data_IF_529464462598
#
_entry.id   IF_529464462598
#
_cell.length_a   1.000
_cell.length_b   1.000
_cell.length_c   1.000
_cell.angle_alpha   90.00
_cell.angle_beta   90.00
_cell.angle_gamma   90.00
#
_symmetry.space_group_name_H-M   'P 1'
#
loop_
_entity.id
_entity.type
_entity.pdbx_description
1 polymer ?
#
# COMPACT_ATOMS: atom_id res chain seq x y z
N UNK A 1 16.76 38.45 -17.93
CA UNK A 1 15.16 37.90 -17.51
C UNK A 1 15.22 38.32 -15.84
N UNK A 2 14.62 38.81 -15.36
CA UNK A 2 14.06 39.16 -14.29
C UNK A 2 14.51 38.31 -12.83
N UNK A 3 15.40 38.68 -12.25
CA UNK A 3 15.06 37.48 -10.96
C UNK A 3 14.51 38.02 -10.23
N UNK A 4 13.13 36.74 -9.71
CA UNK A 4 12.04 37.07 -8.96
C UNK A 4 12.67 36.90 -7.45
N UNK A 5 12.12 38.39 -6.78
CA UNK A 5 12.83 38.35 -5.10
C UNK A 5 12.86 36.94 -4.88
N UNK A 6 13.75 36.51 -3.84
CA UNK A 6 13.16 35.14 -3.31
C UNK A 6 12.34 35.79 -2.34
N UNK A 7 11.00 34.71 -2.15
CA UNK A 7 10.10 34.85 -1.40
C UNK A 7 10.64 34.95 0.66
N UNK A 8 9.92 35.59 1.14
CA UNK A 8 10.40 36.10 2.47
C UNK A 8 10.13 34.28 3.60
N UNK A 9 10.71 33.97 4.29
CA UNK A 9 10.77 32.69 4.77
C UNK A 9 9.23 32.82 5.67
N UNK A 10 8.60 33.59 5.85
CA UNK A 10 7.09 33.37 6.45
C UNK A 10 6.31 33.36 5.26
N UNK A 11 6.37 33.96 3.53
CA UNK A 11 5.71 33.76 2.78
C UNK A 11 5.94 31.76 1.83
N UNK A 12 7.35 31.30 2.20
CA UNK A 12 7.23 30.13 1.94
C UNK A 12 6.97 29.49 3.18
N UNK A 13 6.90 29.49 3.95
CA UNK A 13 6.26 29.17 5.40
C UNK A 13 4.48 28.96 5.32
N UNK A 14 4.11 29.92 4.80
CA UNK A 14 3.11 30.32 4.67
C UNK A 14 2.10 29.50 4.08
N UNK A 15 3.14 29.27 2.80
CA UNK A 15 2.57 28.65 1.22
C UNK A 15 2.64 27.15 1.71
N UNK A 16 3.70 26.45 2.32
CA UNK A 16 3.65 25.15 2.84
C UNK A 16 2.67 24.49 3.41
N UNK A 17 1.84 25.50 4.00
CA UNK A 17 1.03 25.36 5.25
C UNK A 17 -0.04 25.35 4.29
N UNK A 18 -0.26 26.14 3.90
CA UNK A 18 -1.28 26.46 3.23
C UNK A 18 -1.53 24.95 2.04
N UNK A 19 -0.82 24.55 1.80
CA UNK A 19 -0.70 23.49 0.41
C UNK A 19 -1.42 22.38 1.47
N UNK A 20 -0.86 22.04 2.56
CA UNK A 20 -0.71 20.97 3.60
C UNK A 20 -2.66 21.21 3.70
N UNK A 21 -3.15 22.42 4.16
CA UNK A 21 -4.54 22.85 4.34
C UNK A 21 -6.02 22.19 2.83
N UNK A 22 -4.80 22.49 2.00
CA UNK A 22 -5.39 22.08 0.68
C UNK A 22 -5.14 20.68 0.45
N UNK A 23 -4.09 19.95 1.07
CA UNK A 23 -4.21 18.51 1.20
C UNK A 23 -5.31 17.74 1.92
N UNK A 24 -5.46 18.45 3.19
CA UNK A 24 -6.54 18.07 3.78
C UNK A 24 -7.78 18.56 3.56
N UNK A 25 -8.38 19.71 3.03
CA UNK A 25 -9.69 19.76 2.50
C UNK A 25 -9.72 18.71 0.71
N UNK A 26 -8.98 18.30 0.34
CA UNK A 26 -9.19 17.20 -0.48
C UNK A 26 -9.36 16.16 -0.02
N UNK A 27 -8.51 15.76 0.67
CA UNK A 27 -8.80 14.36 1.53
C UNK A 27 -10.30 14.70 2.39
N UNK A 28 -10.27 15.48 2.91
CA UNK A 28 -11.55 15.21 3.61
C UNK A 28 -12.88 15.60 2.76
N UNK A 29 -12.70 16.47 1.88
CA UNK A 29 -13.80 16.46 0.85
C UNK A 29 -13.95 14.80 0.05
N UNK A 30 -12.95 14.56 -0.70
CA UNK A 30 -13.13 13.10 -1.24
C UNK A 30 -13.78 12.25 -0.03
N UNK A 31 -13.22 12.51 1.10
CA UNK A 31 -13.75 11.06 2.40
C UNK A 31 -15.52 11.25 2.82
N UNK A 32 -16.00 12.44 2.83
CA UNK A 32 -16.93 12.94 3.01
C UNK A 32 -18.20 13.32 2.29
N UNK A 33 -17.84 14.07 0.56
CA UNK A 33 -18.97 14.45 -0.31
C UNK A 33 -18.88 13.33 -1.23
N UNK A 34 -18.20 12.34 -1.74
CA UNK A 34 -18.45 11.54 -2.69
C UNK A 34 -18.60 10.23 -2.29
N UNK A 35 -19.02 9.72 -0.70
CA UNK A 35 -19.74 8.44 -0.47
C UNK A 35 -18.62 7.06 -0.62
N UNK A 36 -19.17 5.83 -1.10
CA UNK A 36 -18.08 4.84 -1.70
C UNK A 36 -17.84 5.44 -3.47
N UNK A 37 -16.30 5.36 -3.81
CA UNK A 37 -16.23 5.94 -4.99
C UNK A 37 -16.85 5.51 -6.23
N UNK A 38 -17.34 4.02 -6.11
CA UNK A 38 -18.14 3.33 -7.15
C UNK A 38 -19.29 3.78 -7.42
N UNK A 39 -20.00 4.74 -6.89
CA UNK A 39 -21.07 5.63 -6.93
C UNK A 39 -21.37 6.80 -8.14
N UNK A 40 -19.75 6.90 -7.90
CA UNK A 40 -19.52 8.42 -9.11
C UNK A 40 -17.94 8.60 -9.06
N UNK A 41 -17.39 7.26 -9.81
CA UNK A 41 -16.14 7.14 -10.04
C UNK A 41 -15.43 8.44 -11.36
N UNK A 42 -16.21 9.15 -11.71
CA UNK A 42 -15.46 10.56 -12.81
C UNK A 42 -15.11 11.43 -11.54
N UNK A 43 -16.46 12.18 -9.98
CA UNK A 43 -15.66 12.30 -9.50
C UNK A 43 -14.45 11.39 -8.40
N UNK A 44 -14.40 10.95 -7.95
CA UNK A 44 -13.74 9.65 -7.35
C UNK A 44 -12.37 10.01 -8.51
N UNK A 45 -12.09 9.87 -9.40
CA UNK A 45 -10.88 9.67 -9.83
C UNK A 45 -10.40 11.33 -10.38
N UNK A 46 -11.40 12.57 -10.42
CA UNK A 46 -11.31 13.97 -10.54
C UNK A 46 -10.12 14.04 -8.92
N UNK A 47 -11.18 14.00 -7.63
CA UNK A 47 -10.95 14.08 -6.36
C UNK A 47 -8.95 13.44 -5.90
N UNK A 48 -9.03 12.22 -6.55
CA UNK A 48 -7.59 11.94 -7.10
C UNK A 48 -6.65 12.52 -8.08
N UNK A 49 -7.06 12.56 -8.56
CA UNK A 49 -5.92 13.83 -9.35
C UNK A 49 -5.49 15.35 -8.94
N UNK A 50 -6.83 15.91 -8.87
CA UNK A 50 -6.54 16.88 -7.92
C UNK A 50 -5.75 17.00 -6.42
N UNK A 51 -5.71 15.77 -5.66
CA UNK A 51 -4.68 15.08 -4.50
C UNK A 51 -3.31 15.01 -5.14
N UNK A 52 -3.12 14.63 -6.21
CA UNK A 52 -1.80 14.86 -6.85
C UNK A 52 -1.44 15.68 -7.26
N UNK A 53 -2.01 16.93 -7.90
CA UNK A 53 -1.99 18.16 -8.80
C UNK A 53 -1.33 19.00 -6.99
N UNK A 54 -2.38 19.07 -6.13
CA UNK A 54 -1.73 19.45 -5.05
C UNK A 54 -0.76 19.03 -4.22
N UNK A 55 -0.58 17.76 -4.18
CA UNK A 55 1.02 17.45 -3.36
C UNK A 55 1.65 17.07 -4.16
N UNK A 56 2.09 17.87 -5.57
CA UNK A 56 3.38 18.05 -6.39
C UNK A 56 3.30 19.49 -6.22
N UNK A 57 2.41 20.37 -5.65
CA UNK A 57 2.40 22.09 -5.65
C UNK A 57 2.92 21.89 -3.88
N UNK A 58 2.62 21.47 -2.90
CA UNK A 58 3.42 21.29 -1.72
C UNK A 58 4.61 21.19 -1.94
N UNK A 59 5.12 20.01 -2.53
CA UNK A 59 6.65 19.74 -2.59
C UNK A 59 7.36 20.61 -3.25
N UNK A 60 6.87 21.10 -4.11
CA UNK A 60 7.50 22.41 -4.60
C UNK A 60 7.51 23.64 -4.11
N UNK A 61 6.71 24.55 -3.39
CA UNK A 61 6.45 25.10 -1.94
C UNK A 61 7.56 24.46 -1.48
N UNK A 62 7.65 23.45 -0.67
CA UNK A 62 8.93 22.76 0.48
C UNK A 62 10.24 22.95 -0.22
N UNK A 63 10.52 23.10 -1.11
CA UNK A 63 11.48 23.50 -1.78
C UNK A 63 12.27 24.80 -0.87
N UNK A 64 11.16 25.62 -1.05
CA UNK A 64 11.34 27.33 -0.49
C UNK A 64 11.79 27.35 0.77
N UNK A 65 11.42 26.07 1.71
CA UNK A 65 11.23 26.42 3.34
C UNK A 65 12.43 26.26 3.60
N UNK A 66 13.38 26.69 4.60
CA UNK A 66 14.71 26.27 5.73
C UNK A 66 14.57 25.34 5.99
N UNK A 67 15.70 24.77 5.71
CA UNK A 67 15.89 23.36 6.47
C UNK A 67 15.46 23.16 7.99
N UNK A 68 15.69 24.11 8.72
CA UNK A 68 15.04 24.27 9.73
C UNK A 68 13.43 24.26 10.00
N UNK A 69 12.58 24.46 9.52
CA UNK A 69 11.44 24.39 9.54
C UNK A 69 10.84 23.15 8.88
N UNK A 70 11.58 22.59 8.08
CA UNK A 70 11.13 21.37 7.23
C UNK A 70 10.99 19.86 7.86
N UNK A 71 11.57 19.46 8.84
CA UNK A 71 11.42 18.66 9.35
C UNK A 71 9.95 18.99 10.40
N UNK A 72 10.12 19.79 11.65
CA UNK A 72 8.12 20.14 11.94
C UNK A 72 7.31 20.32 11.05
N UNK A 73 7.39 20.72 10.29
CA UNK A 73 6.48 20.81 9.23
C UNK A 73 5.86 19.84 8.29
N UNK A 74 6.77 18.50 8.03
CA UNK A 74 6.84 17.19 6.99
C UNK A 74 6.00 17.16 8.52
N UNK A 75 6.13 16.70 9.83
CA UNK A 75 5.17 15.88 11.06
C UNK A 75 4.54 16.20 10.87
N UNK A 76 4.25 17.78 11.00
CA UNK A 76 2.74 18.24 11.50
C UNK A 76 1.50 18.61 10.50
N UNK A 77 2.46 18.23 9.25
CA UNK A 77 1.41 17.87 7.94
C UNK A 77 1.05 16.69 8.00
N UNK A 78 2.39 15.76 8.34
CA UNK A 78 1.90 14.33 7.95
C UNK A 78 0.78 13.73 9.26
N UNK A 79 0.62 14.36 10.32
CA UNK A 79 -0.63 14.69 11.12
C UNK A 79 -1.84 15.15 10.54
N UNK A 80 -1.78 16.52 10.17
CA UNK A 80 -2.84 16.54 10.04
C UNK A 80 -3.15 16.20 8.85
N UNK A 81 -2.84 15.66 7.68
CA UNK A 81 -3.32 14.76 6.43
C UNK A 81 -4.37 13.63 7.14
N UNK A 82 -3.45 12.77 8.03
CA UNK A 82 -3.55 11.51 8.70
C UNK A 82 -5.06 11.91 9.14
N UNK A 83 -4.91 12.21 10.13
CA UNK A 83 -6.02 13.34 10.97
C UNK A 83 -7.07 13.27 9.71
N UNK A 84 -7.42 14.21 9.11
CA UNK A 84 -7.89 14.21 7.92
C UNK A 84 -8.83 12.91 7.30
N UNK A 85 -7.61 11.81 7.01
CA UNK A 85 -7.95 10.60 6.44
C UNK A 85 -9.00 9.79 7.65
N UNK A 86 -8.82 10.31 9.00
CA UNK A 86 -9.97 9.29 10.10
C UNK A 86 -11.00 9.88 9.86
N UNK A 87 -11.39 10.44 9.30
CA UNK A 87 -13.03 11.63 9.42
C UNK A 87 -13.92 10.93 8.62
N UNK A 88 -13.58 10.34 7.82
CA UNK A 88 -15.01 9.42 7.07
C UNK A 88 -14.37 8.13 7.06
N UNK A 89 -15.85 7.06 7.04
CA UNK A 89 -15.68 5.76 6.31
C UNK A 89 -14.87 5.42 5.41
N UNK A 90 -14.21 3.92 5.41
CA UNK A 90 -13.56 3.59 4.15
C UNK A 90 -14.13 3.60 2.73
N UNK A 91 -13.74 3.80 1.76
CA UNK A 91 -14.52 4.57 0.57
C UNK A 91 -14.07 3.78 -0.87
N UNK A 92 -12.55 2.98 -0.80
CA UNK A 92 -12.01 2.93 -1.98
C UNK A 92 -12.31 0.66 -2.21
N UNK A 93 -12.44 0.98 -0.83
CA UNK A 93 -12.30 -0.83 -0.70
C UNK A 93 -13.30 -1.19 0.76
N UNK A 94 -13.87 -2.73 0.76
CA UNK A 94 -14.32 -2.96 1.70
C UNK A 94 -13.53 -4.23 2.34
N UNK A 95 -12.25 -4.78 1.82
CA UNK A 95 -11.33 -5.42 2.84
C UNK A 95 -10.90 -4.72 4.52
N UNK A 96 -11.12 -3.84 5.28
CA UNK A 96 -11.05 -3.30 6.13
C UNK A 96 -12.00 -4.12 7.27
N UNK A 97 -13.19 -4.26 6.31
CA UNK A 97 -14.63 -5.12 7.19
C UNK A 97 -13.90 -6.66 7.17
N UNK A 98 -13.25 -7.24 6.27
CA UNK A 98 -12.87 -8.40 6.17
C UNK A 98 -11.48 -8.67 7.76
N UNK A 99 -10.62 -7.55 7.76
CA UNK A 99 -9.32 -7.23 8.67
C UNK A 99 -10.18 -6.92 10.28
N UNK A 100 -11.33 -6.35 10.52
CA UNK A 100 -12.01 -6.08 11.66
C UNK A 100 -12.81 -7.67 11.89
N UNK A 101 -13.40 -8.52 10.54
CA UNK A 101 -13.58 -9.46 10.95
C UNK A 101 -12.96 -10.54 11.56
N UNK A 102 -11.55 -10.78 11.11
CA UNK A 102 -10.75 -11.93 11.40
C UNK A 102 -9.85 -11.71 12.69
N UNK A 103 -10.16 -10.28 13.14
CA UNK A 103 -9.37 -10.14 14.26
C UNK A 103 -10.66 -10.17 15.62
N UNK A 104 -11.45 -9.86 15.25
CA UNK A 104 -13.03 -10.39 16.40
C UNK A 104 -12.79 -12.08 16.05
N UNK A 105 -12.86 -12.52 15.24
CA UNK A 105 -13.12 -14.32 15.42
C UNK A 105 -11.56 -14.90 15.96
N UNK A 106 -10.61 -13.93 16.30
CA UNK A 106 -9.09 -14.28 17.22
C UNK A 106 -9.28 -14.40 18.05
N UNK A 107 -10.12 -13.15 18.39
CA UNK A 107 -10.55 -12.78 19.65
C UNK A 107 -11.40 -13.65 20.56
N UNK A 108 -12.27 -13.83 19.59
CA UNK A 108 -12.98 -15.31 20.06
C UNK A 108 -12.11 -16.45 20.15
N UNK A 109 -11.18 -16.50 19.87
CA UNK A 109 -10.56 -17.91 20.18
C UNK A 109 -10.56 -19.26 18.56
N UNK A 110 -10.77 -18.42 18.10
CA UNK A 110 -11.29 -19.32 16.66
C UNK A 110 -10.56 -18.58 15.36
N UNK A 111 -9.80 -19.81 14.35
CA UNK A 111 -8.85 -19.61 13.52
C UNK A 111 -9.41 -18.84 12.26
N UNK A 112 -8.92 -17.83 11.76
CA UNK A 112 -9.91 -17.67 10.65
C UNK A 112 -9.83 -17.89 9.13
N UNK A 113 -8.74 -19.19 9.51
CA UNK A 113 -8.66 -19.99 8.39
C UNK A 113 -9.62 -20.90 8.66
N UNK A 114 -10.41 -21.34 9.52
CA UNK A 114 -11.10 -22.75 9.71
C UNK A 114 -12.25 -22.49 9.16
N UNK A 115 -13.27 -21.50 9.03
CA UNK A 115 -14.41 -20.96 8.76
C UNK A 115 -14.61 -19.80 7.72
N UNK A 116 -15.78 -19.64 6.97
CA UNK A 116 -15.74 -18.72 5.86
C UNK A 116 -16.43 -17.44 6.85
N UNK A 117 -16.68 -16.37 6.61
CA UNK A 117 -17.70 -15.09 6.96
C UNK A 117 -18.49 -15.48 7.37
N UNK A 118 -19.65 -16.35 6.98
CA UNK A 118 -21.30 -16.57 6.27
C UNK A 118 -21.06 -18.12 7.15
N UNK A 119 -20.26 -18.97 7.44
CA UNK A 119 -20.63 -19.85 8.54
C UNK A 119 -21.60 -20.17 9.82
N UNK A 120 -22.26 -20.46 9.49
CA UNK A 120 -23.17 -20.48 11.04
C UNK A 120 -22.64 -20.75 12.05
N UNK A 121 -21.14 -21.74 12.41
CA UNK A 121 -20.62 -21.73 13.20
C UNK A 121 -20.00 -20.34 14.39
N UNK A 122 -19.76 -19.44 13.03
CA UNK A 122 -19.96 -18.02 13.46
C UNK A 122 -20.48 -17.04 13.62
N UNK A 123 -21.93 -17.26 13.87
CA UNK A 123 -22.94 -16.57 13.69
C UNK A 123 -23.44 -15.97 15.48
N UNK A 124 -22.74 -16.59 16.47
CA UNK A 124 -22.89 -15.40 17.81
C UNK A 124 -21.53 -14.41 17.26
N UNK A 125 -20.88 -14.22 16.60
CA UNK A 125 -19.90 -13.35 16.53
C UNK A 125 -20.08 -12.19 15.47
N UNK A 126 -21.53 -12.65 14.75
CA UNK A 126 -22.02 -11.82 13.80
C UNK A 126 -22.02 -10.33 14.26
N UNK A 127 -21.81 -9.07 14.05
CA UNK A 127 -22.37 -7.47 14.37
C UNK A 127 -22.76 -6.91 13.64
N UNK A 128 -23.98 -6.03 14.16
CA UNK A 128 -24.67 -5.11 13.36
C UNK A 128 -23.80 -4.36 12.28
N UNK A 129 -22.82 -3.95 12.50
CA UNK A 129 -22.59 -3.23 11.62
C UNK A 129 -21.72 -3.86 10.15
N UNK A 130 -20.98 -5.09 10.54
CA UNK A 130 -20.51 -6.52 9.46
C UNK A 130 -21.70 -7.27 9.15
N UNK A 131 -22.74 -6.94 9.81
CA UNK A 131 -23.71 -8.13 9.26
C UNK A 131 -25.07 -7.80 9.81
N UNK A 132 -25.53 -6.43 8.92
CA UNK A 132 -26.75 -5.87 9.82
C UNK A 132 -27.98 -6.72 9.29
N UNK A 133 -29.30 -6.77 9.39
CA UNK A 133 -30.38 -7.56 9.53
C UNK A 133 -30.67 -7.05 7.90
N UNK A 134 -31.43 -7.95 7.25
CA UNK A 134 -32.23 -7.20 6.19
C UNK A 134 -33.64 -6.99 6.35
N UNK A 135 -33.61 -6.01 5.50
CA UNK A 135 -34.89 -5.15 5.65
C UNK A 135 -36.06 -5.76 4.67
N UNK A 136 -36.05 -7.32 4.45
CA UNK A 136 -36.64 -8.15 3.82
C UNK A 136 -36.02 -9.16 2.43
N UNK A 137 -36.49 -10.06 1.98
CA UNK A 137 -36.16 -10.32 0.78
C UNK A 137 -36.84 -9.72 -0.55
N UNK A 138 -36.14 -9.74 -1.64
CA UNK A 138 -37.09 -9.54 -3.12
C UNK A 138 -37.26 -10.46 -3.46
N UNK A 139 -38.22 -10.17 -4.95
CA UNK A 139 -38.89 -11.36 -5.51
C UNK A 139 -38.19 -12.72 -5.57
N UNK A 140 -37.26 -12.30 -5.95
CA UNK A 140 -35.89 -13.57 -6.21
C UNK A 140 -35.24 -14.26 -4.65
N UNK A 141 -35.73 -13.91 -3.89
CA UNK A 141 -35.37 -14.50 -2.85
C UNK A 141 -33.90 -13.60 -1.97
N UNK A 142 -33.52 -12.72 -2.68
CA UNK A 142 -32.28 -12.25 -1.81
C UNK A 142 -32.67 -11.32 -1.06
N UNK A 143 -31.12 -11.18 -0.69
CA UNK A 143 -31.74 -10.16 1.07
C UNK A 143 -31.39 -8.52 0.37
N UNK A 144 -32.92 -7.97 0.97
CA UNK A 144 -32.33 -6.77 0.79
C UNK A 144 -31.59 -5.59 1.79
N UNK A 145 -30.52 -5.34 1.27
CA UNK A 145 -29.34 -4.94 2.16
C UNK A 145 -29.62 -3.26 2.27
N UNK A 146 -29.42 -2.54 3.83
CA UNK A 146 -30.18 -1.26 4.01
C UNK A 146 -28.93 -0.45 3.80
N UNK A 147 -28.05 -0.69 3.01
CA UNK A 147 -26.66 0.63 3.28
C UNK A 147 -25.68 0.47 2.09
N UNK A 148 -25.03 1.24 1.34
CA UNK A 148 -24.24 1.53 0.99
C UNK A 148 -22.66 0.96 1.05
N UNK A 149 -22.40 -0.44 0.44
CA UNK A 149 -21.22 -1.45 0.30
C UNK A 149 -21.55 -2.39 1.61
N UNK A 150 -22.75 -2.55 1.52
CA UNK A 150 -23.67 -3.82 2.04
C UNK A 150 -24.33 -4.14 1.10
N UNK A 151 -23.39 -6.08 0.81
CA UNK A 151 -23.73 -6.77 -0.20
C UNK A 151 -25.00 -8.19 0.05
N UNK A 152 -25.61 -8.51 -0.79
CA UNK A 152 -26.40 -9.54 -0.22
C UNK A 152 -25.37 -11.02 -0.42
N UNK A 153 -25.58 -11.85 0.69
CA UNK A 153 -25.22 -13.11 0.72
C UNK A 153 -26.12 -13.77 1.04
N UNK A 154 -25.59 -15.30 1.69
CA UNK A 154 -26.44 -16.55 1.81
C UNK A 154 -25.42 -16.86 3.28
N UNK A 155 -25.82 -17.28 4.07
CA UNK A 155 -25.58 -18.27 5.48
C UNK A 155 -24.81 -19.82 4.44
N UNK A 156 -23.73 -20.16 5.18
CA UNK A 156 -23.63 -22.12 5.10
C UNK A 156 -24.08 -22.44 6.47
N UNK A 157 -24.17 -23.57 6.46
CA UNK A 157 -24.71 -24.11 5.48
C UNK A 157 -26.26 -23.97 5.56
N UNK A 158 -26.58 -23.21 6.65
CA UNK A 158 -28.27 -23.09 6.05
C UNK A 158 -28.94 -22.58 5.28
N UNK A 159 -27.99 -21.71 4.39
CA UNK A 159 -28.72 -20.93 2.89
C UNK A 159 -29.47 -19.83 3.53
N UNK A 160 -29.64 -19.16 4.66
CA UNK A 160 -30.46 -18.46 5.38
C UNK A 160 -29.93 -16.74 4.61
N UNK A 161 -30.85 -15.79 3.79
CA UNK A 161 -30.46 -14.29 3.66
C UNK A 161 -29.64 -13.78 4.17
N UNK A 162 -28.67 -13.17 4.12
CA UNK A 162 -27.86 -12.22 4.69
C UNK A 162 -27.18 -10.71 4.06
N UNK A 163 -27.61 -10.22 4.98
CA UNK A 163 -25.92 -8.68 4.39
C UNK A 163 -24.71 -8.68 4.62
N UNK A 164 -23.88 -8.62 4.15
CA UNK A 164 -22.50 -8.31 4.83
C UNK A 164 -21.56 -6.92 4.31
N UNK A 165 -21.00 -6.53 5.07
CA UNK A 165 -19.99 -5.22 4.07
C UNK A 165 -18.76 -5.97 3.82
N UNK A 166 -18.29 -7.59 4.43
CA UNK A 166 -16.95 -8.51 4.16
C UNK A 166 -17.45 -8.46 2.61
N UNK A 167 -16.50 -8.64 1.98
CA UNK A 167 -16.27 -8.96 0.68
C UNK A 167 -15.59 -10.77 0.79
N UNK A 168 -16.10 -11.25 -0.16
CA UNK A 168 -15.69 -13.30 -0.47
C UNK A 168 -16.00 -13.40 1.12
N UNK A 169 -17.43 -13.05 1.12
CA UNK A 169 -17.81 -13.49 2.27
C UNK A 169 -17.63 -15.35 2.52
N UNK A 170 -17.78 -15.91 1.49
CA UNK A 170 -17.94 -17.49 1.32
C UNK A 170 -16.48 -18.04 1.48
N UNK A 171 -15.25 -17.40 1.27
CA UNK A 171 -13.58 -17.97 1.20
C UNK A 171 -13.73 -17.81 2.55
N UNK A 172 -12.48 -18.69 2.78
CA UNK A 172 -11.27 -18.36 4.21
C UNK A 172 -10.88 -17.11 3.78
N UNK A 173 -9.97 -16.44 5.12
CA UNK A 173 -8.99 -15.30 4.91
C UNK A 173 -7.89 -15.65 4.11
N UNK A 174 -7.27 -14.39 3.51
CA UNK A 174 -5.69 -15.19 2.58
C UNK A 174 -4.86 -14.78 3.28
N UNK A 175 -5.12 -13.84 4.14
CA UNK A 175 -4.05 -12.61 4.81
C UNK A 175 -2.98 -14.20 5.65
N UNK A 176 -1.50 -13.24 5.73
CA UNK A 176 -0.78 -14.43 5.84
C UNK A 176 -0.40 -13.89 7.91
N UNK A 177 0.31 -14.86 8.55
CA UNK A 177 -0.14 -14.34 10.04
C UNK A 177 0.45 -13.27 10.93
N UNK A 178 1.45 -12.71 10.29
CA UNK A 178 1.71 -11.37 10.82
C UNK A 178 0.25 -10.15 10.41
N UNK A 179 -0.41 -10.04 9.37
CA UNK A 179 -1.76 -9.25 8.90
C UNK A 179 -2.45 -10.23 10.25
N UNK A 180 -2.62 -11.40 10.22
CA UNK A 180 -3.67 -11.49 11.14
C UNK A 180 -3.59 -11.33 12.80
N UNK A 181 -2.01 -11.39 13.07
CA UNK A 181 -1.54 -11.16 14.36
C UNK A 181 -1.74 -9.46 14.39
N UNK A 182 -2.03 -8.51 13.29
CA UNK A 182 -1.61 -7.14 13.16
C UNK A 182 -3.37 -7.07 13.73
N UNK A 183 -4.38 -7.57 12.98
CA UNK A 183 -5.73 -7.55 13.06
C UNK A 183 -6.09 -7.36 14.61
N UNK A 184 -5.89 -8.70 14.92
CA UNK A 184 -5.95 -9.23 16.40
C UNK A 184 -5.32 -8.14 17.38
N UNK A 185 -4.01 -7.78 17.62
CA UNK A 185 -3.84 -6.78 18.14
C UNK A 185 -4.53 -5.24 18.11
N UNK A 186 -4.93 -4.85 17.02
CA UNK A 186 -5.67 -3.51 16.85
C UNK A 186 -7.16 -3.92 17.35
N UNK A 187 -7.81 -5.22 17.29
CA UNK A 187 -8.93 -5.49 17.82
C UNK A 187 -9.03 -5.75 19.42
N UNK A 188 -7.81 -6.72 19.78
CA UNK A 188 -8.25 -6.80 21.40
C UNK A 188 -8.11 -5.91 22.08
N UNK A 189 -7.47 -4.34 22.13
CA UNK A 189 -8.36 -3.54 23.52
C UNK A 189 -9.72 -2.81 22.62
N UNK A 190 -10.51 -3.21 21.66
CA UNK A 190 -11.82 -2.53 21.36
C UNK A 190 -12.79 -3.59 21.43
N UNK A 191 -14.16 -3.06 22.02
CA UNK A 191 -15.00 -3.85 21.56
C UNK A 191 -15.50 -4.57 20.21
N UNK A 192 -16.28 -5.28 20.23
CA UNK A 192 -16.55 -5.49 18.57
C UNK A 192 -17.59 -5.04 17.71
N UNK A 193 -18.29 -4.24 18.25
CA UNK A 193 -18.89 -2.94 18.15
C UNK A 193 -18.19 -1.59 17.55
N UNK A 194 -16.61 -1.67 17.81
CA UNK A 194 -16.36 -0.27 17.40
C UNK A 194 -16.10 -0.99 15.67
N UNK A 195 -16.77 0.24 14.69
CA UNK A 195 -16.44 -0.70 13.56
C UNK A 195 -14.98 -0.63 12.95
N UNK A 196 -14.87 0.51 11.83
CA UNK A 196 -13.59 0.63 10.99
C UNK A 196 -12.18 1.30 11.63
N UNK A 197 -12.37 2.53 12.51
CA UNK A 197 -11.86 3.50 13.43
C UNK A 197 -10.82 2.68 14.01
N UNK A 198 -10.22 1.49 14.50
CA UNK A 198 -9.37 1.50 15.48
C UNK A 198 -8.18 0.89 14.14
N UNK A 199 -8.68 0.33 13.19
CA UNK A 199 -7.61 0.04 11.64
C UNK A 199 -7.81 1.15 11.45
N UNK A 200 -8.00 2.26 11.16
CA UNK A 200 -7.96 3.49 10.36
C UNK A 200 -6.44 4.24 11.36
N UNK A 201 -6.38 3.97 12.92
CA UNK A 201 -5.68 4.72 13.80
C UNK A 201 -4.85 3.67 14.09
N UNK A 202 -4.79 2.79 14.11
CA UNK A 202 -3.49 1.61 13.11
C UNK A 202 -2.62 2.05 12.25
N UNK A 203 -3.11 1.79 11.12
CA UNK A 203 -2.74 2.18 9.68
C UNK A 203 -2.01 3.53 9.82
N UNK A 204 -3.00 4.81 10.48
CA UNK A 204 -1.65 6.04 10.56
C UNK A 204 -0.71 5.79 12.05
N UNK A 205 -0.96 5.47 12.46
CA UNK A 205 0.35 5.15 13.64
C UNK A 205 1.44 4.52 13.10
N UNK A 206 0.84 3.45 11.65
CA UNK A 206 2.08 2.99 11.04
C UNK A 206 2.99 3.84 10.22
N UNK A 207 1.65 4.98 9.71
CA UNK A 207 2.02 5.41 8.53
C UNK A 207 2.84 6.79 9.69
N UNK A 208 2.47 7.12 10.39
CA UNK A 208 3.32 7.91 11.22
C UNK A 208 4.97 7.95 11.23
N UNK A 209 5.23 6.43 11.59
CA UNK A 209 6.29 5.89 12.19
C UNK A 209 7.58 5.90 10.97
N UNK A 210 6.23 5.64 9.58
CA UNK A 210 7.43 5.33 8.57
C UNK A 210 7.73 6.85 8.01
N UNK A 211 7.13 7.86 8.32
CA UNK A 211 7.11 9.47 8.08
C UNK A 211 8.69 9.84 8.62
N UNK A 212 8.26 9.05 10.06
CA UNK A 212 9.82 9.59 11.57
C UNK A 212 10.87 8.53 10.63
N UNK A 213 10.50 7.03 10.43
CA UNK A 213 12.05 6.41 9.61
C UNK A 213 12.34 7.19 9.00
N UNK A 214 11.67 7.20 7.59
CA UNK A 214 12.13 8.02 6.84
C UNK A 214 12.84 9.86 6.95
N UNK A 215 12.48 10.60 7.98
CA UNK A 215 13.52 11.59 8.14
C UNK A 215 14.43 11.35 8.88
N UNK A 216 14.58 10.64 10.17
CA UNK A 216 15.77 9.83 10.62
C UNK A 216 16.69 9.09 9.96
N UNK A 217 16.02 8.74 8.45
CA UNK A 217 16.72 7.73 7.65
C UNK A 217 17.63 8.58 6.64
N UNK A 218 16.87 9.86 5.73
CA UNK A 218 17.25 10.88 5.24
C UNK A 218 18.36 12.02 6.10
N UNK A 219 18.04 12.29 7.00
CA UNK A 219 18.73 13.46 7.73
C UNK A 219 20.27 12.40 7.96
N UNK A 220 20.42 11.28 8.33
CA UNK A 220 21.54 10.65 9.23
C UNK A 220 22.66 10.40 7.74
N UNK A 221 21.83 10.02 6.33
CA UNK A 221 22.69 9.92 5.32
C UNK A 221 23.14 11.57 4.56
N UNK A 222 23.00 12.16 5.09
CA UNK A 222 23.11 13.73 4.16
C UNK A 222 22.10 13.86 2.99
N UNK A 223 20.70 13.54 3.05
CA UNK A 223 19.74 13.26 2.28
C UNK A 223 18.15 14.02 2.63
N UNK A 224 18.33 14.68 1.67
CA UNK A 224 16.99 15.98 2.01
C UNK A 224 15.56 15.45 2.81
N UNK A 225 15.50 15.98 3.76
CA UNK A 225 15.00 15.77 4.64
C UNK A 225 13.02 16.04 4.03
N UNK A 226 12.91 16.77 3.35
CA UNK A 226 11.69 17.69 2.40
C UNK A 226 11.28 15.77 2.29
N UNK A 227 12.28 15.12 1.30
CA UNK A 227 11.37 14.22 0.91
C UNK A 227 10.70 13.08 1.45
N UNK A 228 10.84 13.14 3.24
CA UNK A 228 10.34 12.48 3.63
C UNK A 228 7.94 13.03 3.53
N UNK A 229 8.20 14.28 2.89
CA UNK A 229 6.85 14.56 2.60
C UNK A 229 5.98 13.83 1.40
N UNK A 230 6.97 13.11 0.56
CA UNK A 230 6.16 12.48 -0.68
C UNK A 230 5.42 11.39 0.35
N UNK A 231 5.77 10.99 1.22
CA UNK A 231 5.01 10.10 2.01
C UNK A 231 4.56 10.47 3.03
N UNK A 232 4.57 11.44 3.60
CA UNK A 232 3.40 11.81 5.17
C UNK A 232 2.31 12.69 4.34
N UNK A 233 2.68 13.05 3.20
CA UNK A 233 1.85 14.38 2.88
C UNK A 233 1.34 13.93 1.67
N UNK A 234 1.19 12.45 0.95
CA UNK A 234 0.72 11.64 -0.01
C UNK A 234 -0.79 11.55 0.07
N UNK A 235 -1.98 11.90 -0.64
CA UNK A 235 -3.39 11.77 -0.44
C UNK A 235 -3.68 9.91 -0.73
N UNK A 236 -2.86 9.59 -2.01
CA UNK A 236 -2.58 8.11 -1.55
C UNK A 236 -2.14 7.68 -0.48
N UNK A 237 -1.77 7.83 -0.04
CA UNK A 237 -0.76 7.15 1.40
C UNK A 237 -2.27 7.59 2.05
N UNK A 238 -2.61 8.57 2.05
CA UNK A 238 -3.53 9.02 3.12
C UNK A 238 -4.58 8.10 3.28
N UNK A 239 -5.32 7.85 2.18
CA UNK A 239 -6.62 7.14 1.56
C UNK A 239 -6.25 5.58 1.71
N UNK A 240 -5.20 5.03 1.42
CA UNK A 240 -4.73 3.41 1.31
C UNK A 240 -4.38 2.84 2.72
N UNK A 241 -3.40 3.68 3.16
CA UNK A 241 -2.94 3.47 4.68
C UNK A 241 -3.87 3.81 6.16
N UNK A 242 -4.29 4.57 5.79
CA UNK A 242 -5.66 5.58 6.67
C UNK A 242 -7.18 5.07 6.89
N UNK A 243 -7.86 5.58 5.45
CA UNK A 243 -9.07 5.66 5.37
C UNK A 243 -9.48 4.34 4.73
N UNK A 244 -9.11 3.72 4.02
CA UNK A 244 -9.02 2.40 3.80
C UNK A 244 -8.46 0.95 4.52
N UNK A 245 -7.43 1.10 5.17
CA UNK A 245 -6.41 0.96 6.02
C UNK A 245 -6.34 -0.29 5.98
N UNK A 246 -5.87 -0.49 4.20
CA UNK A 246 -4.80 -1.32 4.23
C UNK A 246 -3.70 -2.01 4.61
N UNK A 247 -4.09 -3.07 4.64
CA UNK A 247 -2.63 -3.95 5.85
C UNK A 247 -1.20 -3.54 5.33
N UNK A 248 -1.42 -3.58 3.92
CA UNK A 248 0.01 -3.28 3.00
C UNK A 248 1.06 -1.92 3.96
N UNK A 249 0.04 -1.26 4.47
CA UNK A 249 1.37 0.03 5.53
C UNK A 249 2.17 -0.96 6.23
N UNK A 250 1.80 -1.77 6.46
CA UNK A 250 2.36 -2.76 7.91
C UNK A 250 3.80 -3.26 7.16
N UNK A 251 3.21 -3.82 6.09
CA UNK A 251 4.59 -4.55 5.16
C UNK A 251 5.35 -3.55 4.20
N UNK A 252 4.85 -2.45 4.21
CA UNK A 252 5.81 -1.35 3.46
C UNK A 252 6.51 -0.63 4.57
N UNK A 253 6.10 -0.42 6.05
CA UNK A 253 6.88 -0.04 7.01
C UNK A 253 7.84 -1.08 7.74
N UNK A 254 7.83 -2.43 7.24
CA UNK A 254 8.59 -3.43 7.35
C UNK A 254 9.64 -3.67 6.63
N UNK A 255 9.71 -3.44 5.29
CA UNK A 255 10.25 -3.35 4.02
C UNK A 255 10.95 -2.38 4.36
N UNK A 256 10.46 -0.97 4.52
CA UNK A 256 11.48 0.10 4.89
C UNK A 256 12.19 -0.11 6.13
N UNK A 257 11.83 -0.70 7.13
CA UNK A 257 13.03 -1.13 8.31
C UNK A 257 14.34 -2.09 7.81
N UNK A 258 13.83 -3.03 7.00
CA UNK A 258 14.72 -4.37 6.46
C UNK A 258 15.63 -3.13 5.64
N UNK A 259 15.14 -2.69 4.70
CA UNK A 259 16.41 -1.72 4.03
C UNK A 259 16.84 -0.44 4.49
N UNK A 260 16.74 0.04 5.72
CA UNK A 260 17.10 1.06 6.62
C UNK A 260 18.32 -0.25 7.63
N UNK A 261 18.21 -1.68 7.66
CA UNK A 261 18.73 -2.02 8.47
C UNK A 261 20.10 -2.81 7.74
N UNK A 262 19.54 -3.31 6.45
CA UNK A 262 20.99 -3.84 5.49
C UNK A 262 22.20 -2.56 5.23
N UNK A 263 21.92 -1.22 5.45
CA UNK A 263 22.69 -0.17 4.80
C UNK A 263 23.60 0.17 5.71
N UNK A 264 24.18 -0.84 6.72
CA UNK A 264 25.16 -0.30 7.63
C UNK A 264 26.23 -1.48 7.42
N UNK A 265 27.29 -1.27 7.99
CA UNK A 265 28.13 -2.07 7.51
C UNK A 265 28.07 -4.05 8.12
N UNK A 266 28.76 -4.62 7.10
CA UNK A 266 28.47 -5.79 7.06
C UNK A 266 28.54 -6.37 8.59
N UNK A 267 27.56 -7.96 8.68
CA UNK A 267 28.07 -8.01 9.88
C UNK A 267 26.70 -9.19 10.34
N UNK A 268 26.94 -10.30 10.68
CA UNK A 268 25.91 -11.70 11.12
C UNK A 268 24.92 -11.24 11.49
N UNK A 269 24.83 -9.81 12.34
CA UNK A 269 23.76 -9.37 13.42
C UNK A 269 22.63 -8.58 12.28
N UNK A 270 23.46 -7.97 11.16
CA UNK A 270 22.61 -6.82 10.33
C UNK A 270 21.92 -7.71 9.77
N UNK A 271 22.36 -8.96 8.94
CA UNK A 271 21.81 -10.40 7.73
C UNK A 271 20.41 -11.00 8.87
N UNK A 272 20.54 -10.82 10.15
CA UNK A 272 19.62 -11.47 11.27
C UNK A 272 18.48 -10.75 10.77
N UNK A 273 18.86 -9.30 11.32
CA UNK A 273 17.78 -8.42 11.40
C UNK A 273 17.21 -7.93 10.51
N UNK A 274 17.69 -7.87 9.21
CA UNK A 274 17.43 -7.74 7.82
C UNK A 274 16.40 -9.32 7.52
N UNK A 275 16.76 -10.08 7.70
CA UNK A 275 16.16 -11.68 7.20
C UNK A 275 14.83 -11.74 8.09
N UNK A 276 14.90 -11.53 8.85
CA UNK A 276 13.41 -11.28 10.04
C UNK A 276 12.57 -10.40 9.55
N UNK A 277 13.05 -8.62 9.28
CA UNK A 277 12.15 -8.10 9.06
C UNK A 277 11.68 -8.30 7.69
N UNK A 278 12.39 -8.34 6.95
CA UNK A 278 11.50 -9.08 5.22
C UNK A 278 10.68 -10.44 5.59
N UNK A 279 11.07 -11.59 6.54
CA UNK A 279 10.42 -12.32 7.01
C UNK A 279 8.51 -12.32 7.01
N UNK A 280 9.36 -11.02 8.24
CA UNK A 280 7.82 -10.69 8.80
C UNK A 280 6.95 -9.41 8.02
N UNK A 281 7.39 -8.90 7.18
CA UNK A 281 6.70 -8.23 5.97
C UNK A 281 6.24 -9.15 4.78
N UNK A 282 6.78 -10.37 4.76
CA UNK A 282 6.03 -11.23 3.42
C UNK A 282 5.01 -12.13 4.17
N UNK A 283 4.98 -12.20 5.08
CA UNK A 283 4.20 -12.30 5.96
C UNK A 283 3.20 -11.58 6.76
N UNK A 284 3.43 -10.87 6.37
CA UNK A 284 2.45 -9.55 5.91
C UNK A 284 1.27 -9.36 5.03
N UNK A 285 1.99 -9.76 3.61
CA UNK A 285 1.27 -9.87 2.35
C UNK A 285 2.63 -10.38 1.71
N UNK A 286 2.30 -11.62 0.33
CA UNK A 286 3.58 -11.85 -0.21
C UNK A 286 4.12 -10.73 -0.94
N UNK A 287 3.09 -9.46 -1.59
CA UNK A 287 3.86 -8.63 -1.72
C UNK A 287 5.15 -8.00 -1.84
N UNK A 288 5.48 -7.72 -0.49
CA UNK A 288 6.99 -7.32 0.30
C UNK A 288 7.73 -8.47 -0.36
N UNK A 289 8.03 -9.68 -0.36
CA UNK A 289 9.06 -10.24 -1.13
C UNK A 289 9.58 -9.61 -2.45
N UNK A 290 8.78 -8.94 -3.32
CA UNK A 290 9.73 -7.83 -4.37
C UNK A 290 10.33 -7.13 -3.76
N UNK A 291 10.78 -6.51 -2.86
CA UNK A 291 11.87 -5.51 -2.23
C UNK A 291 12.86 -6.44 -1.84
N UNK A 292 12.72 -7.56 -1.71
CA UNK A 292 13.89 -8.44 -1.44
C UNK A 292 15.13 -8.47 -1.81
N UNK A 293 15.34 -8.97 -2.89
CA UNK A 293 16.57 -9.61 -3.92
C UNK A 293 17.56 -8.30 -3.85
N UNK A 294 17.10 -7.07 -3.88
CA UNK A 294 18.50 -5.91 -3.43
C UNK A 294 18.86 -6.23 -2.08
N UNK A 295 18.27 -6.27 -1.44
CA UNK A 295 18.59 -6.71 0.29
C UNK A 295 19.51 -8.13 0.14
N UNK A 296 19.39 -8.84 -0.76
CA UNK A 296 20.70 -10.18 -0.93
C UNK A 296 21.70 -9.55 -1.35
N UNK A 297 22.18 -8.83 -1.42
CA UNK A 297 23.58 -8.44 -2.20
C UNK A 297 24.47 -8.43 -1.80
N UNK A 298 24.46 -8.17 0.07
CA UNK A 298 25.23 -8.23 1.04
C UNK A 298 24.76 -9.52 1.82
N UNK A 299 25.69 -10.56 2.28
CA UNK A 299 25.61 -11.74 3.24
C UNK A 299 24.36 -12.37 2.83
N UNK A 300 23.97 -12.56 1.49
CA UNK A 300 22.24 -12.33 0.86
C UNK A 300 21.72 -14.14 1.47
N UNK A 301 22.41 -14.96 1.76
CA UNK A 301 22.19 -16.22 2.09
C UNK A 301 21.92 -16.39 3.42
N UNK A 302 22.31 -15.21 4.51
CA UNK A 302 22.13 -15.38 5.94
C UNK A 302 20.61 -15.02 5.91
N UNK A 303 20.94 -14.10 5.17
CA UNK A 303 19.33 -12.42 4.81
C UNK A 303 18.53 -13.38 4.68
N UNK A 304 18.27 -14.11 3.81
CA UNK A 304 17.11 -15.09 2.72
C UNK A 304 16.70 -16.37 3.67
N UNK A 305 17.64 -17.13 4.33
CA UNK A 305 18.11 -17.74 5.39
C UNK A 305 16.82 -17.42 6.50
N UNK A 306 17.04 -16.40 7.03
CA UNK A 306 16.42 -15.71 8.26
C UNK A 306 15.02 -15.77 7.67
N UNK A 307 14.74 -14.95 6.83
CA UNK A 307 13.71 -14.48 6.06
C UNK A 307 12.95 -15.58 6.34
N UNK A 308 13.23 -17.07 5.50
CA UNK A 308 12.61 -17.65 5.03
C UNK A 308 12.38 -18.63 6.14
N UNK A 309 13.25 -18.60 7.32
CA UNK A 309 13.13 -19.35 8.78
C UNK A 309 12.08 -18.78 9.31
N UNK A 310 11.68 -16.78 9.70
CA UNK A 310 10.91 -15.89 9.96
C UNK A 310 9.41 -16.39 9.44
N UNK A 311 9.61 -16.42 8.09
CA UNK A 311 8.38 -16.60 7.28
C UNK A 311 7.30 -17.87 7.62
N UNK A 312 8.11 -19.07 7.73
CA UNK A 312 7.67 -20.45 7.78
C UNK A 312 7.11 -20.45 9.59
N UNK A 313 8.50 -19.65 10.50
CA UNK A 313 8.20 -20.15 12.09
C UNK A 313 6.30 -18.96 12.66
N UNK A 314 6.34 -18.01 11.63
CA UNK A 314 4.82 -17.28 11.96
C UNK A 314 3.88 -18.12 11.76
N UNK A 315 3.83 -19.36 10.66
CA UNK A 315 2.98 -19.86 10.20
C UNK A 315 2.68 -20.88 11.27
N UNK A 316 3.49 -21.33 11.70
CA UNK A 316 3.51 -22.65 13.01
C UNK A 316 2.16 -22.96 13.38
N UNK A 317 1.84 -21.96 14.77
CA UNK A 317 0.33 -21.92 15.26
C UNK A 317 -0.72 -22.11 14.44
N UNK A 318 -0.53 -21.74 13.45
CA UNK A 318 -1.88 -21.46 11.96
C UNK A 318 -1.85 -23.08 11.56
N UNK A 319 -0.86 -23.26 11.16
CA UNK A 319 -0.17 -24.62 10.51
C UNK A 319 -0.92 -25.72 11.71
N UNK A 320 -0.60 -25.66 13.22
CA UNK A 320 -1.14 -26.63 13.81
C UNK A 320 -2.65 -26.23 14.32
N UNK A 321 -3.15 -25.60 14.16
CA UNK A 321 -4.73 -25.45 14.06
C UNK A 321 -5.50 -25.85 13.26
N UNK A 322 -4.87 -25.11 11.60
CA UNK A 322 -5.97 -25.36 10.10
C UNK A 322 -5.02 -26.43 9.31
N UNK A 323 -4.05 -26.81 9.90
CA UNK A 323 -3.16 -27.50 8.91
C UNK A 323 -2.93 -26.66 7.40
N UNK A 324 -2.89 -27.49 6.52
CA UNK A 324 -2.88 -27.19 5.09
C UNK A 324 -3.96 -25.91 4.64
N UNK A 325 -5.13 -25.61 5.15
CA UNK A 325 -5.99 -24.29 5.71
C UNK A 325 -5.35 -23.21 5.71
N UNK A 326 -4.18 -22.87 5.90
CA UNK A 326 -3.59 -21.98 6.04
C UNK A 326 -3.22 -20.97 4.37
N UNK A 327 -3.32 -21.92 3.40
CA UNK A 327 -3.15 -21.28 2.76
C UNK A 327 -4.42 -20.29 2.05
N UNK A 328 -5.54 -21.20 2.78
CA UNK A 328 -6.39 -19.75 2.36
C UNK A 328 -7.35 -19.53 0.99
N UNK A 329 -7.61 -18.41 0.91
CA UNK A 329 -8.14 -18.22 -0.50
C UNK A 329 -7.08 -18.03 -1.36
N UNK A 330 -5.50 -18.31 -1.07
CA UNK A 330 -4.59 -17.57 -2.26
C UNK A 330 -4.86 -18.26 -3.25
N UNK A 331 -5.04 -19.78 -3.87
CA UNK A 331 -5.06 -20.48 -5.12
C UNK A 331 -6.55 -19.91 -5.85
N UNK A 332 -7.46 -19.35 -4.82
CA UNK A 332 -8.94 -18.63 -5.60
C UNK A 332 -8.44 -17.40 -6.09
N UNK A 333 -7.76 -16.67 -5.21
CA UNK A 333 -7.54 -15.49 -5.77
C UNK A 333 -6.57 -15.36 -6.96
N UNK A 334 -5.44 -16.38 -6.85
CA UNK A 334 -4.32 -16.45 -8.33
C UNK A 334 -5.44 -16.59 -9.54
N UNK A 335 -6.48 -17.19 -9.71
CA UNK A 335 -7.58 -17.92 -10.74
C UNK A 335 -8.62 -16.17 -11.01
N UNK A 336 -8.88 -16.25 -10.00
CA UNK A 336 -10.07 -14.85 -10.09
C UNK A 336 -9.45 -13.63 -10.61
N UNK A 337 -7.92 -13.58 -10.28
CA UNK A 337 -6.93 -12.03 -10.76
C UNK A 337 -6.99 -12.58 -11.66
N UNK A 338 -6.52 -13.84 -12.56
CA UNK A 338 -6.12 -14.19 -13.70
C UNK A 338 -4.84 -14.03 -14.02
N UNK A 339 -4.11 -14.70 -13.55
CA UNK A 339 -2.82 -14.80 -13.45
C UNK A 339 -2.38 -16.61 -14.02
N UNK A 340 -3.09 -17.29 -13.68
CA UNK A 340 -3.49 -18.51 -14.75
C UNK A 340 -3.33 -18.30 -16.01
N UNK A 341 -4.78 -17.80 -16.59
CA UNK A 341 -5.11 -17.20 -17.59
C UNK A 341 -4.12 -16.33 -18.66
N UNK A 342 -3.93 -15.65 -17.59
CA UNK A 342 -2.31 -14.61 -18.52
C UNK A 342 -3.17 -13.30 -18.56
N UNK A 343 -4.52 -12.94 -17.97
CA UNK A 343 -5.39 -11.35 -18.47
C UNK A 343 -5.06 -10.45 -17.40
N UNK A 344 -4.43 -10.73 -16.38
CA UNK A 344 -3.60 -9.95 -15.13
C UNK A 344 -2.83 -8.95 -15.91
N UNK A 345 -1.69 -9.53 -17.09
CA UNK A 345 -1.30 -8.66 -17.24
C UNK A 345 -1.40 -7.81 -18.25
N UNK A 346 -1.55 -6.20 -18.07
CA UNK A 346 -2.11 -5.26 -18.71
C UNK A 346 -1.20 -5.05 -20.00
N UNK A 347 0.05 -5.28 -20.09
CA UNK A 347 0.62 -4.65 -21.27
C UNK A 347 1.01 -5.75 -21.95
N UNK A 348 0.65 -6.81 -21.46
CA UNK A 348 0.70 -8.29 -22.34
C UNK A 348 -0.50 -9.06 -22.63
N UNK A 349 -1.37 -8.27 -22.96
CA UNK A 349 -2.73 -8.87 -23.18
C UNK A 349 -2.90 -8.88 -24.53
N UNK A 350 -1.94 -8.59 -25.41
CA UNK A 350 -2.08 -8.77 -26.92
C UNK A 350 -1.21 -10.44 -27.11
N UNK A 351 -0.96 -11.01 -26.08
CA UNK A 351 -0.39 -12.21 -26.21
C UNK A 351 -2.04 -13.31 -25.49
N UNK A 352 -1.71 -14.24 -26.17
CA UNK A 352 -2.50 -15.21 -26.32
C UNK A 352 -2.72 -16.12 -24.59
N UNK A 353 -3.54 -16.15 -23.76
CA UNK A 353 -3.31 -17.42 -23.16
C UNK A 353 -2.22 -17.37 -21.89
N UNK A 354 -1.68 -18.38 -21.49
CA UNK A 354 -1.04 -18.69 -20.42
C UNK A 354 0.26 -17.89 -21.38
N UNK A 355 0.65 -17.95 -22.41
CA UNK A 355 2.07 -17.24 -23.02
C UNK A 355 1.97 -15.79 -22.19
N UNK A 356 0.97 -14.96 -21.68
CA UNK A 356 1.48 -13.67 -21.44
C UNK A 356 2.04 -14.17 -20.05
N UNK A 357 1.55 -15.18 -18.95
CA UNK A 357 1.96 -15.60 -17.97
C UNK A 357 3.31 -16.00 -17.92
N UNK A 358 3.75 -16.79 -19.17
CA UNK A 358 5.20 -17.39 -19.04
C UNK A 358 5.84 -15.91 -19.11
N UNK A 359 5.56 -15.29 -20.44
CA UNK A 359 6.24 -14.13 -20.56
C UNK A 359 6.75 -13.11 -19.40
N UNK A 360 5.55 -13.20 -18.84
CA UNK A 360 5.69 -11.85 -17.37
C UNK A 360 6.38 -12.55 -16.37
N UNK A 361 6.85 -13.76 -16.22
CA UNK A 361 7.36 -14.12 -15.14
C UNK A 361 8.83 -14.14 -15.82
N UNK A 362 9.15 -14.76 -17.23
CA UNK A 362 10.64 -14.63 -17.74
C UNK A 362 10.95 -12.89 -17.45
N UNK A 363 9.93 -12.03 -18.00
CA UNK A 363 10.50 -10.66 -17.61
C UNK A 363 10.56 -9.88 -16.70
N UNK A 364 9.74 -10.70 -15.43
CA UNK A 364 10.30 -10.61 -13.89
C UNK A 364 11.26 -10.90 -13.82
N UNK A 365 11.86 -12.77 -13.93
CA UNK A 365 12.99 -13.02 -13.42
C UNK A 365 14.15 -12.21 -13.67
N UNK A 366 14.01 -11.52 -15.23
CA UNK A 366 15.40 -10.59 -15.76
C UNK A 366 15.73 -9.49 -14.71
N UNK A 367 14.19 -8.69 -14.73
CA UNK A 367 14.25 -7.52 -13.73
C UNK A 367 14.46 -8.05 -12.65
N UNK A 368 14.86 -8.83 -11.75
CA UNK A 368 14.89 -9.53 -10.58
C UNK A 368 16.30 -9.63 -10.69
N UNK A 369 16.99 -10.48 -11.83
CA UNK A 369 18.27 -10.52 -11.59
C UNK A 369 19.15 -9.22 -11.75
N UNK A 370 18.66 -8.49 -12.61
CA UNK A 370 19.21 -7.04 -12.94
C UNK A 370 19.07 -6.24 -11.79
N UNK A 371 17.80 -6.45 -10.99
CA UNK A 371 18.22 -5.42 -9.37
C UNK A 371 18.94 -5.74 -8.87
N UNK A 372 18.92 -7.23 -8.62
CA UNK A 372 19.73 -7.43 -7.28
C UNK A 372 21.42 -7.63 -8.22
N UNK A 373 21.76 -7.81 -9.64
CA UNK A 373 23.23 -7.61 -10.25
C UNK A 373 23.64 -6.23 -9.43
N UNK A 374 22.58 -4.88 -9.69
CA UNK A 374 22.59 -3.76 -9.98
C UNK A 374 22.68 -3.37 -8.31
N UNK A 375 21.89 -3.98 -7.56
CA UNK A 375 21.95 -2.97 -6.20
C UNK A 375 23.63 -2.98 -5.51
N UNK A 376 23.30 -1.39 -5.37
CA UNK A 376 24.52 -0.71 -4.35
C UNK A 376 23.67 -1.66 -2.83
N UNK A 377 24.82 -2.21 -2.04
CA UNK A 377 24.63 -2.33 -0.43
C UNK A 377 24.13 -1.35 0.08
N UNK A 378 25.03 -0.03 0.31
CA UNK A 378 24.87 0.43 0.73
C UNK A 378 23.73 1.77 0.82
N UNK A 379 22.80 1.50 -0.44
CA UNK A 379 21.76 2.31 -1.08
C UNK A 379 20.99 1.36 -2.14
N UNK A 380 20.32 0.58 -1.43
CA UNK A 380 19.68 -0.57 -2.14
C UNK A 380 18.28 -0.21 -1.89
N UNK A 381 17.77 1.00 -2.12
CA UNK A 381 16.20 1.79 -2.37
C UNK A 381 16.41 1.91 -4.03
N UNK A 382 17.56 2.43 -4.71
CA UNK A 382 17.65 2.75 -5.64
C UNK A 382 16.77 1.14 -7.03
N UNK A 383 17.48 0.13 -6.61
CA UNK A 383 16.81 -0.52 -7.04
C UNK A 383 15.84 -1.48 -6.99
N UNK A 384 15.40 -1.39 -5.16
CA UNK A 384 14.23 -1.42 -5.22
C UNK A 384 12.98 -1.02 -5.43
N UNK A 385 13.33 0.06 -6.00
CA UNK A 385 11.94 1.55 -6.08
C UNK A 385 11.73 0.61 -7.79
N UNK A 386 12.94 0.40 -8.17
CA UNK A 386 12.88 0.27 -10.15
C UNK A 386 12.12 -1.47 -9.75
N UNK A 387 12.33 -2.75 -9.03
CA UNK A 387 11.99 -3.43 -9.12
C UNK A 387 10.55 -3.97 -8.75
N UNK A 388 9.94 -3.24 -7.66
CA UNK A 388 8.76 -2.78 -6.83
C UNK A 388 7.84 -2.48 -8.35
N UNK A 389 8.07 -0.71 -8.65
CA UNK A 389 7.77 -0.21 -9.68
C UNK A 389 7.57 -0.98 -11.02
N UNK A 390 8.34 -1.28 -11.33
CA UNK A 390 8.45 -2.77 -12.59
C UNK A 390 7.86 -3.54 -12.67
N UNK A 391 7.63 -4.13 -11.11
CA UNK A 391 7.12 -5.35 -11.06
C UNK A 391 6.01 -4.95 -11.00
N UNK A 392 5.09 -3.34 -10.46
CA UNK A 392 3.72 -3.35 -10.44
C UNK A 392 3.31 -3.03 -11.89
N UNK A 393 4.45 -2.75 -12.52
CA UNK A 393 3.85 -1.98 -13.99
C UNK A 393 3.54 -3.28 -14.92
N UNK A 394 4.45 -3.92 -14.93
CA UNK A 394 4.55 -5.46 -14.95
C UNK A 394 3.28 -6.29 -15.26
N UNK A 395 3.13 -6.43 -13.77
CA UNK A 395 1.38 -7.26 -13.18
C UNK A 395 0.39 -6.54 -13.20
N UNK A 396 0.38 -5.44 -13.30
CA UNK A 396 -0.52 -4.78 -13.31
C UNK A 396 -1.96 -5.15 -12.82
N UNK A 397 -1.49 -4.48 -11.00
CA UNK A 397 -2.27 -5.45 -9.89
C UNK A 397 -4.19 -4.37 -10.30
N UNK A 398 -5.36 -4.92 -9.97
CA UNK A 398 -6.55 -4.34 -9.88
C UNK A 398 -6.42 -3.33 -8.45
N UNK A 399 -5.79 -3.09 -8.02
CA UNK A 399 -5.89 -2.52 -6.80
C UNK A 399 -4.49 -1.52 -6.70
N UNK A 400 -4.73 -0.36 -6.21
CA UNK A 400 -3.58 0.75 -6.25
C UNK A 400 -2.83 0.85 -4.76
N UNK A 401 -3.29 0.22 -3.60
CA UNK A 401 -2.73 -0.06 -2.44
C UNK A 401 -1.59 -0.89 -2.49
N UNK A 402 -1.11 -1.55 -3.50
CA UNK A 402 0.20 -2.43 -3.48
C UNK A 402 1.32 -1.73 -3.85
N UNK A 403 0.79 -0.16 -4.54
CA UNK A 403 2.01 1.10 -4.38
C UNK A 403 2.43 1.54 -3.25
N UNK A 404 1.84 1.08 -2.14
CA UNK A 404 1.91 1.89 -0.66
C UNK A 404 3.35 1.39 -0.52
N UNK A 405 3.68 0.07 -0.86
CA UNK A 405 5.58 -0.35 -0.85
C UNK A 405 6.38 0.50 -1.71
N UNK A 406 6.07 1.06 -2.73
CA UNK A 406 6.90 1.26 -3.54
C UNK A 406 6.83 3.31 -3.01
N UNK A 407 6.29 4.01 -2.16
CA UNK A 407 5.99 5.27 -2.16
C UNK A 407 7.33 5.08 -0.94
N UNK A 408 7.63 4.56 -0.24
CA UNK A 408 8.54 5.42 0.72
C UNK A 408 10.03 5.07 -0.07
N UNK A 409 9.95 3.72 -1.03
CA UNK A 409 11.35 3.95 -2.01
C UNK A 409 11.69 4.74 -2.68
N UNK A 410 10.35 5.32 -3.10
CA UNK A 410 10.76 6.45 -4.20
C UNK A 410 11.38 8.13 -3.19
N UNK A 411 10.68 7.67 -1.64
CA UNK A 411 11.15 9.11 -0.87
C UNK A 411 13.03 8.98 -0.71
N UNK A 412 13.10 7.65 -0.48
CA UNK A 412 14.68 7.59 -0.17
C UNK A 412 15.51 7.42 -1.34
N UNK A 413 15.03 7.58 -2.77
CA UNK A 413 15.80 7.21 -3.92
C UNK A 413 15.79 8.62 -4.49
N UNK A 414 14.78 9.61 -4.22
CA UNK A 414 14.60 10.64 -5.08
C UNK A 414 14.21 10.46 -6.31
N UNK A 415 13.44 9.34 -6.96
CA UNK A 415 13.11 9.18 -8.15
C UNK A 415 11.21 9.00 -8.42
N UNK A 416 11.06 10.41 -8.08
CA UNK A 416 9.77 11.07 -7.83
C UNK A 416 8.82 10.59 -9.33
N UNK A 417 9.53 9.99 -10.44
CA UNK A 417 8.79 9.48 -11.33
C UNK A 417 8.07 7.90 -11.58
N UNK A 418 8.50 7.48 -10.46
CA UNK A 418 7.76 6.34 -10.00
C UNK A 418 6.13 6.55 -9.54
N UNK A 419 6.10 8.06 -8.91
CA UNK A 419 4.87 8.17 -8.41
C UNK A 419 3.47 8.23 -9.16
N UNK A 420 3.50 8.00 -10.74
CA UNK A 420 2.89 7.72 -11.78
C UNK A 420 2.02 6.47 -11.80
N UNK A 421 3.11 5.22 -11.04
CA UNK A 421 2.16 4.06 -11.04
C UNK A 421 1.32 4.29 -9.61
N UNK A 422 1.18 4.42 -8.66
CA UNK A 422 0.30 4.48 -7.90
C UNK A 422 -1.07 5.35 -8.64
N UNK A 423 -0.60 6.51 -9.21
CA UNK A 423 -2.20 7.13 -9.62
C UNK A 423 -2.52 6.32 -11.05
N UNK A 424 -1.38 5.58 -11.64
CA UNK A 424 -2.15 4.45 -12.70
C UNK A 424 -2.84 3.79 -12.14
N UNK A 425 -2.54 3.13 -11.41
CA UNK A 425 -2.96 1.79 -10.64
C UNK A 425 -4.31 1.95 -10.13
N UNK A 426 -4.51 3.77 -9.44
CA UNK A 426 -6.01 4.18 -9.36
C UNK A 426 -6.99 3.75 -10.50
N UNK A 427 -6.22 4.21 -11.52
CA UNK A 427 -7.51 4.37 -12.29
C UNK A 427 -8.21 3.25 -12.89
N UNK A 428 -7.51 1.92 -12.58
CA UNK A 428 -7.95 0.67 -12.68
C UNK A 428 -8.37 0.04 -11.42
N UNK A 429 -8.28 0.75 -10.57
CA UNK A 429 -9.25 0.63 -9.36
C UNK A 429 -10.61 1.13 -9.57
N UNK A 430 -10.70 1.79 -10.15
CA UNK A 430 -11.76 2.92 -10.42
C UNK A 430 -12.52 2.29 -11.71
N UNK A 431 -11.82 1.63 -12.94
CA UNK A 431 -12.20 1.50 -14.14
C UNK A 431 -11.18 -0.19 -14.49
N UNK A 432 -12.38 -0.97 -13.76
CA UNK A 432 -11.72 -1.90 -13.76
C UNK A 432 -11.31 -3.11 -15.02
N UNK A 433 -11.54 -1.95 -16.14
CA UNK A 433 -11.59 -2.84 -17.12
C UNK A 433 -10.61 -2.55 -18.40
N UNK A 434 -9.74 -3.62 -19.00
CA UNK A 434 -8.63 -3.35 -19.71
C UNK A 434 -8.08 -2.34 -20.56
N UNK A 435 -9.31 -1.77 -21.01
CA UNK A 435 -9.23 -0.81 -22.35
C UNK A 435 -8.99 0.91 -21.22
N UNK A 436 -8.98 0.69 -19.93
CA UNK A 436 -8.60 2.05 -19.36
C UNK A 436 -7.21 1.47 -18.65
N UNK A 437 -7.49 0.27 -18.13
CA UNK A 437 -6.36 -0.10 -17.50
C UNK A 437 -5.00 -0.06 -18.59
N UNK A 438 -4.73 -0.50 -19.30
CA UNK A 438 -4.20 -0.50 -20.66
C UNK A 438 -3.30 0.85 -20.82
N UNK A 439 -4.01 1.59 -21.02
CA UNK A 439 -3.45 3.14 -21.04
C UNK A 439 -2.84 3.78 -20.45
N UNK A 440 -3.12 3.73 -18.93
CA UNK A 440 -3.03 4.04 -17.64
C UNK A 440 -1.19 3.88 -17.38
N UNK A 441 -1.24 2.36 -17.39
CA UNK A 441 0.07 1.20 -17.24
C UNK A 441 0.94 2.25 -18.36
N UNK A 442 0.07 1.95 -19.61
CA UNK A 442 1.23 2.39 -20.77
C UNK A 442 2.20 3.78 -20.47
N UNK A 443 1.02 4.65 -19.83
CA UNK A 443 1.60 6.33 -19.90
C UNK A 443 2.44 6.26 -18.70
N UNK A 444 1.97 5.63 -17.76
CA UNK A 444 3.19 5.50 -16.35
C UNK A 444 4.54 4.89 -17.11
N UNK A 445 4.43 3.46 -17.81
CA UNK A 445 5.87 3.38 -18.09
C UNK A 445 6.62 3.63 -18.81
N UNK A 446 5.69 5.29 -20.44
CA UNK A 446 6.14 5.99 -20.97
C UNK A 446 6.95 6.96 -19.89
N UNK A 447 6.35 7.46 -19.12
CA UNK A 447 6.80 8.63 -18.17
C UNK A 447 8.47 8.09 -17.47
N UNK A 448 8.05 7.25 -17.13
CA UNK A 448 9.24 6.27 -15.96
C UNK A 448 10.43 6.25 -17.32
N UNK A 449 10.19 5.79 -18.36
CA UNK A 449 11.36 6.05 -19.44
C UNK A 449 11.74 6.70 -20.08
N UNK A 450 11.07 7.86 -20.12
CA UNK A 450 11.15 8.95 -20.45
C UNK A 450 12.13 9.83 -19.88
N UNK A 451 12.07 9.62 -18.18
CA UNK A 451 12.73 10.27 -17.47
C UNK A 451 14.03 9.74 -17.00
N UNK A 452 14.11 8.32 -16.90
CA UNK A 452 15.62 7.51 -16.80
C UNK A 452 16.29 7.36 -18.52
N UNK A 453 15.66 7.89 -19.51
CA UNK A 453 16.60 8.47 -20.89
C UNK A 453 16.86 9.94 -20.41
N UNK A 454 16.26 10.67 -19.78
CA UNK A 454 16.57 12.09 -19.90
C UNK A 454 17.56 12.08 -18.49
N UNK A 455 17.86 11.38 -17.49
CA UNK A 455 18.46 11.30 -16.30
C UNK A 455 19.60 10.78 -16.86
N UNK A 456 20.29 10.31 -17.71
CA UNK A 456 21.22 9.09 -18.45
C UNK A 456 21.97 9.91 -19.70
N UNK A 457 21.05 10.66 -20.37
CA UNK A 457 21.81 11.21 -21.39
C UNK A 457 22.48 12.50 -20.90
N UNK A 458 22.17 13.03 -19.45
CA UNK A 458 22.81 14.46 -18.99
C UNK A 458 24.12 14.19 -18.50
N UNK A 459 25.36 14.20 -18.68
CA UNK A 459 26.34 14.33 -18.58
C UNK A 459 26.69 14.53 -17.14
N UNK A 460 27.66 13.31 -16.78
CA UNK A 460 28.33 13.53 -14.92
C UNK A 460 28.08 14.84 -15.20
N UNK A 461 28.89 16.14 -15.33
CA UNK A 461 29.55 17.37 -15.26
C UNK A 461 28.13 18.66 -14.96
N UNK A 462 27.21 17.60 -16.03
CA UNK A 462 26.05 19.36 -16.30
C UNK A 462 25.00 19.21 -15.10
N UNK A 463 25.05 18.30 -13.80
CA UNK A 463 23.85 18.94 -13.19
C UNK A 463 24.77 20.74 -12.82
N UNK A 464 24.96 21.78 -13.12
CA UNK A 464 24.63 22.86 -11.70
C UNK A 464 24.17 22.26 -10.97
N UNK A 465 25.04 22.45 -9.88
CA UNK A 465 24.17 22.18 -8.27
C UNK A 465 22.89 23.06 -8.21
N UNK A 466 21.92 23.10 -8.91
CA UNK A 466 21.03 23.73 -8.87
C UNK A 466 19.49 23.02 -8.70
N UNK A 467 19.89 21.64 -8.14
CA UNK A 467 18.73 20.87 -7.26
C UNK A 467 19.70 20.25 -6.40
N UNK A 468 19.81 20.57 -5.13
CA UNK A 468 20.66 19.85 -3.74
C UNK A 468 21.87 20.36 -3.62
N UNK A 469 22.00 21.50 -3.10
CA UNK A 469 23.45 21.51 -2.08
C UNK A 469 23.19 21.85 -1.14
N UNK A 470 23.53 21.87 0.13
CA UNK A 470 23.13 22.40 1.25
C UNK A 470 23.60 23.84 1.28
N UNK A 471 22.36 25.12 1.76
CA UNK A 471 23.02 26.49 2.24
C UNK A 471 21.83 26.43 3.10
#
# INVERSE_FOLDING_TARGET
MRHARPLSTAASTALAALAVVTVVAVVVVGTHVHGFAHADRGRALAAIGAGWVVLALALLALRRVPERAVVPLVVAGSVAVGLAALTGPPNLSTDSARYAWDGIVQDAGTSPYAYVPTDDALAPLRTDWLFPTPSGTDADGVAVCPAERIDPTTSVPSGEPLCTAINRSHVPTIYPPVAEAWFTAVRAPVPASAAYWPLQVGGFAVSLAITGGLLVALRRRGLGARWAAVWGWCPFVASEAVTNSHVDVLGAGLVLAATLASTRSAGARRALTTGALLGLAVATKLVPAIAGPPLLRRDGWRTAGVALATFVLVYVPYVAGAGTGVLGFLPGYLDEEGYDSGNRFALLGFLPGTTATVVAAALLGVLVAWCWWRADPDAPWHAQVVLVGGTLLLVSPSNAWYALLLVPLVALSHRWEWLVVPAALAVGELYPRMVAVRPAVGVALLVVLAVAVVRALRPARSFPRLVWSPA
#
